data_IF_850969573256
#
_entry.id   IF_850969573256
#
_cell.length_a   1.000
_cell.length_b   1.000
_cell.length_c   1.000
_cell.angle_alpha   90.00
_cell.angle_beta   90.00
_cell.angle_gamma   90.00
#
_symmetry.space_group_name_H-M   'P 1'
#
loop_
_entity.id
_entity.type
_entity.pdbx_description
1 polymer ?
#
# COMPACT_ATOMS: atom_id res chain seq x y z
N UNK A 1 -5.65 -7.74 -4.07
CA UNK A 1 -5.93 -8.58 -2.92
C UNK A 1 -6.42 -9.12 -2.00
N UNK A 2 -7.65 -9.60 -2.23
CA UNK A 2 -8.82 -9.60 -1.10
C UNK A 2 -9.02 -11.43 -0.70
N UNK A 3 -8.65 -11.29 0.44
CA UNK A 3 -8.86 -13.34 0.92
C UNK A 3 -10.60 -12.98 1.27
N UNK A 4 -11.52 -13.80 1.09
CA UNK A 4 -12.90 -14.11 0.85
C UNK A 4 -12.84 -15.62 1.13
N UNK A 5 -13.63 -16.36 2.72
CA UNK A 5 -13.21 -17.66 2.64
C UNK A 5 -14.42 -18.25 4.10
N UNK A 6 -14.12 -19.09 4.22
CA UNK A 6 -14.68 -19.40 5.95
C UNK A 6 -13.62 -20.38 6.68
N UNK A 7 -13.57 -20.11 7.50
CA UNK A 7 -12.79 -20.64 8.76
C UNK A 7 -13.32 -21.42 9.50
N UNK A 8 -13.78 -22.63 9.62
CA UNK A 8 -14.81 -23.07 10.85
C UNK A 8 -16.22 -22.16 10.54
N UNK A 9 -17.08 -21.98 11.13
CA UNK A 9 -18.19 -21.30 11.27
C UNK A 9 -17.61 -19.90 11.04
N UNK A 10 -16.37 -19.05 10.90
CA UNK A 10 -16.35 -17.70 10.88
C UNK A 10 -16.23 -17.46 8.97
N UNK A 11 -16.65 -16.69 9.02
CA UNK A 11 -16.80 -16.09 7.51
C UNK A 11 -15.51 -14.76 7.73
N UNK A 12 -14.17 -15.22 6.80
CA UNK A 12 -13.47 -14.01 7.06
C UNK A 12 -13.45 -13.49 5.44
N UNK A 13 -13.22 -11.69 6.04
CA UNK A 13 -13.08 -11.26 4.53
C UNK A 13 -12.55 -9.96 5.06
N UNK A 14 -11.06 -10.04 4.15
CA UNK A 14 -10.31 -9.04 4.19
C UNK A 14 -9.09 -8.72 3.60
N UNK A 15 -8.68 -7.46 2.66
CA UNK A 15 -7.32 -6.80 2.24
C UNK A 15 -6.59 -7.79 2.63
N UNK A 16 -5.39 -8.46 1.61
CA UNK A 16 -3.85 -8.67 2.24
C UNK A 16 -3.08 -7.94 1.75
N UNK A 17 -3.36 -7.67 0.18
CA UNK A 17 -2.59 -6.76 -0.39
C UNK A 17 -3.25 -5.73 -1.10
N UNK A 18 -2.91 -4.39 -1.29
CA UNK A 18 -3.65 -3.44 -2.12
C UNK A 18 -2.69 -2.25 -2.20
N UNK A 19 -2.55 -2.35 -3.50
CA UNK A 19 -1.59 -1.72 -4.47
C UNK A 19 -2.44 -0.64 -5.13
N UNK A 20 -1.90 0.80 -5.82
CA UNK A 20 -2.63 1.63 -6.42
C UNK A 20 -1.53 2.51 -7.17
N UNK A 21 -2.05 2.10 -8.44
CA UNK A 21 -0.94 3.46 -9.17
C UNK A 21 -2.07 4.66 -9.43
N UNK A 22 -0.56 5.70 -8.92
CA UNK A 22 -1.37 6.84 -9.04
C UNK A 22 -0.21 7.54 -8.96
N UNK A 23 -0.12 8.77 -9.86
CA UNK A 23 0.53 10.08 -10.18
C UNK A 23 2.01 9.34 -10.43
N UNK A 24 1.90 8.30 -11.08
CA UNK A 24 3.33 7.93 -11.86
C UNK A 24 3.83 6.92 -10.36
N UNK A 25 3.20 6.61 -9.59
CA UNK A 25 4.03 6.14 -8.64
C UNK A 25 3.24 4.98 -7.95
N UNK A 26 3.79 4.27 -7.61
CA UNK A 26 3.45 2.92 -6.81
C UNK A 26 2.38 3.11 -5.57
N UNK A 27 1.06 2.88 -5.05
CA UNK A 27 0.97 3.13 -3.84
C UNK A 27 0.80 1.90 -2.93
N UNK A 28 1.41 1.87 -1.88
CA UNK A 28 1.10 0.25 -1.02
C UNK A 28 0.10 0.88 -0.01
N UNK A 29 -1.20 0.76 -0.58
CA UNK A 29 -2.07 1.00 0.67
C UNK A 29 -2.47 0.45 1.70
N UNK A 30 -2.26 -1.48 1.48
CA UNK A 30 -1.96 -2.16 2.86
C UNK A 30 -1.23 -3.28 1.91
N UNK A 31 -0.56 -4.30 3.07
CA UNK A 31 0.44 -4.92 3.18
C UNK A 31 0.52 -6.10 3.91
N UNK A 32 -0.17 -7.51 3.68
CA UNK A 32 0.27 -8.65 4.79
C UNK A 32 1.09 -9.74 4.33
N UNK A 33 2.05 -8.98 3.37
CA UNK A 33 3.17 -10.28 3.07
C UNK A 33 4.14 -10.13 4.01
N UNK A 34 4.90 -11.46 4.16
CA UNK A 34 5.80 -11.43 5.10
C UNK A 34 7.02 -10.61 4.45
N UNK A 35 7.53 -10.99 3.29
CA UNK A 35 8.28 -10.72 2.25
C UNK A 35 8.38 -8.97 2.51
N UNK A 36 6.85 -8.18 2.48
CA UNK A 36 7.02 -7.06 2.26
C UNK A 36 7.15 -6.87 1.00
N UNK A 37 5.87 -6.23 -0.04
CA UNK A 37 5.50 -6.06 -1.38
C UNK A 37 6.84 -4.89 -1.68
N UNK A 38 6.97 -4.21 -1.31
CA UNK A 38 7.93 -2.70 -0.94
C UNK A 38 9.83 -3.66 -1.40
N UNK A 39 9.93 -4.77 -0.40
CA UNK A 39 10.83 -5.22 -0.75
C UNK A 39 11.56 -6.23 -2.07
N UNK A 40 10.07 -6.62 -2.54
CA UNK A 40 9.76 -7.26 -3.74
C UNK A 40 10.26 -5.91 -5.09
N UNK A 41 9.77 -4.92 -4.74
CA UNK A 41 9.67 -3.91 -6.21
C UNK A 41 10.88 -3.52 -5.88
N UNK A 42 11.64 -2.97 -4.76
CA UNK A 42 12.89 -3.01 -5.01
C UNK A 42 13.87 -3.98 -5.74
N UNK A 43 13.64 -5.19 -4.97
CA UNK A 43 14.45 -6.28 -6.15
C UNK A 43 14.58 -6.51 -7.51
N UNK A 44 13.46 -5.95 -8.15
CA UNK A 44 12.81 -5.79 -9.70
C UNK A 44 13.35 -4.63 -10.10
N UNK A 45 14.11 -3.79 -9.44
CA UNK A 45 14.59 -2.67 -9.64
C UNK A 45 14.25 -1.55 -9.70
N UNK A 46 12.96 -1.57 -9.07
CA UNK A 46 11.68 -0.16 -9.43
C UNK A 46 12.46 0.64 -7.49
N UNK A 47 12.47 2.15 -8.37
CA UNK A 47 13.77 2.98 -7.22
C UNK A 47 12.32 3.15 -6.22
N UNK A 48 12.92 3.24 -4.92
CA UNK A 48 12.37 3.49 -3.80
C UNK A 48 11.95 4.64 -3.58
N UNK A 49 12.34 5.82 -4.69
CA UNK A 49 11.32 7.60 -4.89
C UNK A 49 10.54 7.46 -5.68
N UNK A 50 9.93 6.20 -6.46
CA UNK A 50 8.42 5.60 -7.21
C UNK A 50 7.73 4.56 -6.07
N UNK A 51 8.20 4.36 -4.88
CA UNK A 51 6.82 3.91 -4.72
C UNK A 51 6.59 4.49 -3.07
N UNK A 52 5.61 4.58 -2.21
CA UNK A 52 4.84 4.98 -1.65
C UNK A 52 4.18 4.33 -0.57
N UNK A 53 4.92 4.11 0.64
CA UNK A 53 4.18 3.72 1.62
C UNK A 53 2.82 4.21 2.11
N UNK A 54 1.53 4.26 1.34
CA UNK A 54 0.06 4.88 1.42
C UNK A 54 -0.42 4.00 2.86
N UNK A 55 -0.08 2.82 3.58
CA UNK A 55 -0.72 2.63 4.76
C UNK A 55 0.23 3.42 6.07
N UNK A 56 1.22 4.24 5.53
CA UNK A 56 1.89 5.14 6.72
C UNK A 56 1.34 6.53 6.36
N UNK A 57 1.20 7.08 7.54
CA UNK A 57 0.61 8.44 8.01
C UNK A 57 0.93 9.52 7.32
N UNK A 58 0.84 10.52 6.25
CA UNK A 58 1.76 11.49 5.61
C UNK A 58 2.77 11.97 6.48
N UNK A 59 2.27 12.26 7.77
CA UNK A 59 3.58 12.86 8.16
C UNK A 59 5.13 12.00 8.52
N UNK A 60 4.83 10.94 8.49
CA UNK A 60 5.28 9.95 9.15
C UNK A 60 6.27 9.35 7.64
N UNK A 61 5.99 9.68 6.42
CA UNK A 61 6.47 9.44 5.06
C UNK A 61 7.62 10.32 5.09
N UNK A 62 8.06 11.24 5.32
CA UNK A 62 9.36 12.16 5.22
C UNK A 62 10.40 11.43 6.13
N UNK A 63 9.97 10.15 7.39
CA UNK A 63 11.31 9.53 7.84
C UNK A 63 11.48 7.76 7.24
N UNK A 64 11.00 7.57 5.99
CA UNK A 64 11.33 6.44 5.72
C UNK A 64 12.16 6.97 4.31
N UNK A 65 13.22 5.77 3.95
CA UNK A 65 14.16 6.08 1.82
C UNK A 65 12.85 6.41 1.15
N UNK A 66 11.68 6.14 1.46
CA UNK A 66 10.36 5.50 0.39
C UNK A 66 9.79 7.07 -0.48
N UNK A 67 9.10 7.16 -1.10
CA UNK A 67 8.64 8.49 -1.72
C UNK A 67 7.64 9.29 -0.65
N UNK A 68 7.88 10.40 -0.94
CA UNK A 68 7.00 11.26 0.15
C UNK A 68 5.50 11.63 -1.02
N UNK A 69 4.61 11.39 -0.90
CA UNK A 69 3.29 11.93 -1.74
C UNK A 69 2.32 11.82 -0.72
N UNK A 70 1.61 12.68 -0.85
CA UNK A 70 0.39 13.29 -0.47
C UNK A 70 -1.12 12.77 -1.38
N UNK A 71 -1.83 12.31 -0.97
CA UNK A 71 -3.14 12.13 -1.66
C UNK A 71 -3.82 14.02 -1.27
N UNK A 72 -4.34 14.33 -2.38
CA UNK A 72 -4.81 15.54 -2.26
C UNK A 72 -6.42 14.92 -1.70
N UNK A 73 -6.70 15.11 -0.87
CA UNK A 73 -8.20 14.35 -0.12
C UNK A 73 -9.42 15.87 -0.71
N UNK A 74 -9.39 15.95 -1.87
CA UNK A 74 -10.67 15.75 -2.53
C UNK A 74 -11.97 15.02 -1.91
N UNK A 75 -11.84 15.64 -0.62
CA UNK A 75 -13.14 15.51 -0.25
C UNK A 75 -14.71 16.27 -0.35
N UNK A 76 -14.95 15.75 -2.01
CA UNK A 76 -16.50 16.11 -1.95
C UNK A 76 -17.28 15.13 -1.86
N UNK A 77 -17.70 15.80 -0.99
CA UNK A 77 -18.92 14.66 -1.07
C UNK A 77 -19.84 15.30 -1.94
N UNK A 78 -20.35 13.53 -2.68
CA UNK A 78 -21.33 13.76 -3.25
C UNK A 78 -22.42 13.16 -2.79
#
# INVERSE_FOLDING_TARGET
MVTICWQNDHRVHGITLHLRLHSGKIWIEQDWTESGIATELLKAGIPNDEIVLGFRNPKKRPLTEFAVAYVFSNAVFF
#
